data_IF_931101820313
#
_entry.id   IF_931101820313
#
_cell.length_a   1.000
_cell.length_b   1.000
_cell.length_c   1.000
_cell.angle_alpha   90.00
_cell.angle_beta   90.00
_cell.angle_gamma   90.00
#
_symmetry.space_group_name_H-M   'P 1'
#
loop_
_entity.id
_entity.type
_entity.pdbx_description
1 polymer ?
#
# COMPACT_ATOMS: atom_id res chain seq x y z
N UNK A 1 -5.01 15.72 -10.68
CA UNK A 1 -6.06 14.67 -10.43
C UNK A 1 -5.59 13.42 -11.11
N UNK A 2 -5.85 12.50 -9.61
CA UNK A 2 -5.23 10.60 -9.55
C UNK A 2 -6.57 10.45 -10.32
N UNK A 3 -6.14 9.67 -11.51
CA UNK A 3 -7.00 8.49 -12.37
C UNK A 3 -6.69 6.78 -11.94
N UNK A 4 -5.66 6.91 -11.27
CA UNK A 4 -5.47 5.59 -10.60
C UNK A 4 -4.79 5.76 -8.79
N UNK A 5 -4.95 5.33 -8.13
CA UNK A 5 -4.82 5.26 -6.66
C UNK A 5 -4.57 3.81 -6.32
N UNK A 6 -3.17 3.65 -5.81
CA UNK A 6 -2.88 2.44 -4.95
C UNK A 6 -3.42 1.83 -4.26
N UNK A 7 -3.92 0.93 -4.06
CA UNK A 7 -4.53 -0.41 -3.00
C UNK A 7 -3.22 -0.68 -1.65
N UNK A 8 -4.42 -0.03 -0.49
CA UNK A 8 -2.79 -0.90 0.29
C UNK A 8 -2.32 -2.13 -0.06
N UNK A 9 -1.04 -2.85 -0.30
CA UNK A 9 -0.16 -3.81 -0.91
C UNK A 9 -1.05 -5.04 -0.15
N UNK A 10 -1.56 -5.94 -0.15
CA UNK A 10 -2.07 -6.85 0.27
C UNK A 10 -1.38 -8.09 0.71
N UNK A 11 0.20 -7.87 0.75
CA UNK A 11 1.15 -8.58 1.26
C UNK A 11 1.43 -7.83 3.04
N UNK A 12 0.91 -6.64 2.58
CA UNK A 12 1.24 -5.90 3.87
C UNK A 12 0.19 -5.72 4.55
N UNK A 13 -0.89 -5.51 4.10
CA UNK A 13 -2.29 -5.66 4.84
C UNK A 13 -2.13 -7.79 5.47
N UNK A 14 -2.19 -8.43 4.77
CA UNK A 14 -1.46 -9.84 5.77
C UNK A 14 -0.46 -9.57 6.47
N UNK A 15 0.39 -9.39 6.45
CA UNK A 15 1.66 -8.76 7.34
C UNK A 15 1.09 -8.02 8.76
N UNK A 16 0.29 -7.12 7.98
CA UNK A 16 0.19 -6.35 9.69
C UNK A 16 -1.08 -6.68 10.41
N UNK A 17 -1.94 -7.55 9.77
CA UNK A 17 -2.71 -8.59 10.04
C UNK A 17 -2.24 -9.55 11.35
N UNK A 18 -1.26 -10.63 10.73
CA UNK A 18 -0.42 -11.47 11.89
C UNK A 18 0.71 -10.78 12.32
N UNK A 19 1.32 -9.48 12.43
CA UNK A 19 1.77 -8.99 13.33
C UNK A 19 0.83 -8.75 14.82
N UNK A 20 1.96 -9.22 15.97
CA UNK A 20 1.08 -9.43 17.17
C UNK A 20 0.36 -10.29 17.55
N UNK A 21 -0.29 -11.29 16.46
CA UNK A 21 -1.31 -12.71 16.60
C UNK A 21 -0.41 -13.64 16.60
N UNK A 22 1.01 -13.91 16.42
CA UNK A 22 2.15 -15.17 16.20
C UNK A 22 3.82 -14.86 16.12
N UNK A 23 4.25 -15.63 15.94
CA UNK A 23 5.65 -15.10 16.43
C UNK A 23 5.78 -15.20 14.80
N UNK A 24 6.44 -13.85 14.38
CA UNK A 24 7.01 -13.55 12.91
C UNK A 24 8.74 -14.08 12.88
N UNK A 25 9.06 -14.78 11.52
CA UNK A 25 10.16 -14.86 11.09
C UNK A 25 10.67 -13.51 11.20
N UNK A 26 12.42 -13.71 11.07
CA UNK A 26 13.31 -12.23 11.50
C UNK A 26 13.06 -11.63 9.77
N UNK A 27 12.94 -12.49 8.60
CA UNK A 27 12.45 -12.35 7.10
C UNK A 27 11.23 -11.60 6.92
N UNK A 28 10.14 -12.34 7.81
CA UNK A 28 8.76 -11.47 7.36
C UNK A 28 8.62 -9.98 8.39
N UNK A 29 9.52 -10.44 9.24
CA UNK A 29 9.18 -9.05 10.21
C UNK A 29 10.02 -8.04 9.14
N UNK A 30 10.89 -8.16 8.72
CA UNK A 30 11.57 -6.70 8.02
C UNK A 30 10.86 -6.63 7.08
N UNK A 31 10.11 -7.68 6.10
CA UNK A 31 9.22 -7.29 5.14
C UNK A 31 8.35 -6.80 5.34
N UNK A 32 7.76 -6.71 6.56
CA UNK A 32 6.88 -6.10 7.10
C UNK A 32 7.04 -4.52 7.21
N UNK A 33 7.79 -4.37 7.57
CA UNK A 33 8.81 -2.81 8.11
C UNK A 33 9.14 -2.28 7.13
N UNK A 34 9.66 -2.49 6.39
CA UNK A 34 10.37 -2.14 5.09
C UNK A 34 8.79 -1.74 4.06
N UNK A 35 8.25 -3.09 3.11
CA UNK A 35 6.67 -2.82 2.85
C UNK A 35 5.66 -1.57 3.42
N UNK A 36 5.46 -1.61 4.88
CA UNK A 36 5.22 -0.53 5.49
C UNK A 36 5.76 0.86 5.60
N UNK A 37 7.06 1.41 6.05
CA UNK A 37 7.74 2.29 5.22
C UNK A 37 7.36 2.54 4.26
N UNK A 38 7.69 2.02 3.11
CA UNK A 38 7.71 2.62 1.44
C UNK A 38 6.28 3.27 1.62
N UNK A 39 5.42 2.03 1.83
CA UNK A 39 3.70 2.61 1.62
C UNK A 39 3.37 3.79 2.48
N UNK A 40 4.08 4.04 3.38
CA UNK A 40 3.67 5.29 4.04
C UNK A 40 4.06 6.53 3.49
N UNK A 41 5.58 6.31 2.87
CA UNK A 41 6.31 7.34 2.24
C UNK A 41 5.70 7.78 1.11
N UNK A 42 5.08 6.92 -0.27
CA UNK A 42 3.93 7.01 -1.04
C UNK A 42 2.42 7.48 -0.74
N UNK A 43 1.85 6.99 0.30
CA UNK A 43 1.04 7.47 0.74
C UNK A 43 0.90 9.01 1.10
N UNK A 44 2.69 9.41 1.88
CA UNK A 44 2.32 11.28 1.50
C UNK A 44 2.98 12.23 0.83
N UNK A 45 3.22 11.24 -0.29
CA UNK A 45 3.13 12.19 -1.61
C UNK A 45 2.20 12.31 -1.94
N UNK A 46 0.94 11.24 -1.98
CA UNK A 46 -0.39 10.83 -2.44
C UNK A 46 -1.18 12.06 -1.80
N UNK A 47 -1.25 11.82 -0.69
CA UNK A 47 -2.17 13.02 0.02
C UNK A 47 -1.28 14.34 0.09
N UNK A 48 -0.90 14.69 -0.39
CA UNK A 48 0.15 16.13 -0.46
C UNK A 48 -0.55 16.22 -2.05
N UNK A 49 0.02 15.62 -3.23
CA UNK A 49 -0.70 16.02 -4.39
C UNK A 49 -1.90 15.94 -4.49
N UNK A 50 -3.17 14.76 -3.91
CA UNK A 50 -4.58 14.83 -3.93
C UNK A 50 -4.78 16.06 -3.79
N UNK A 51 -4.33 17.62 -2.88
CA UNK A 51 -5.04 17.96 -2.85
C UNK A 51 -5.22 19.10 -3.81
N UNK A 52 -4.36 18.96 -4.92
CA UNK A 52 -4.03 19.70 -6.15
C UNK A 52 -5.39 18.94 -7.61
N UNK A 53 -6.17 19.74 -8.08
CA UNK A 53 -6.41 18.95 -9.68
C UNK A 53 -5.94 19.51 -10.44
N UNK A 54 -4.98 20.12 -10.48
CA UNK A 54 -3.88 20.21 -11.58
C UNK A 54 -2.82 18.77 -12.14
N UNK A 55 -2.76 18.56 -13.11
CA UNK A 55 -1.86 17.28 -13.78
C UNK A 55 -2.78 15.58 -13.78
N UNK A 56 -2.21 15.40 -14.37
CA UNK A 56 -2.69 13.82 -14.59
C UNK A 56 -2.34 12.75 -13.23
N UNK A 57 -2.08 12.43 -12.21
CA UNK A 57 -1.66 11.49 -11.36
C UNK A 57 -1.70 9.80 -11.62
N UNK A 58 -0.93 9.02 -11.53
CA UNK A 58 -1.17 7.80 -11.28
C UNK A 58 -0.40 6.92 -10.37
N UNK A 59 -0.43 6.60 -9.34
CA UNK A 59 0.10 5.87 -8.00
C UNK A 59 0.43 4.23 -8.44
N UNK A 60 1.60 3.71 -8.25
CA UNK A 60 1.76 2.33 -8.73
C UNK A 60 1.43 1.34 -9.44
N UNK A 61 1.97 1.80 -10.56
CA UNK A 61 1.60 0.94 -11.93
C UNK A 61 3.11 -0.07 -11.95
N UNK A 62 2.45 -1.28 -12.61
CA UNK A 62 3.50 -2.29 -12.71
C UNK A 62 3.29 -2.71 -14.19
N UNK A 63 4.24 -2.52 -14.66
CA UNK A 63 4.36 -2.95 -16.35
C UNK A 63 5.33 -3.83 -16.76
N UNK A 64 5.29 -4.43 -17.75
CA UNK A 64 5.98 -5.97 -18.37
C UNK A 64 6.65 -5.41 -19.79
N UNK A 65 7.97 -4.53 -19.10
CA UNK A 65 9.02 -4.31 -20.40
C UNK A 65 10.12 -4.78 -19.96
N UNK A 66 10.44 -6.00 -20.55
CA UNK A 66 11.46 -6.59 -20.50
C UNK A 66 11.64 -7.36 -18.81
N UNK A 67 11.15 -7.39 -18.50
CA UNK A 67 10.62 -8.10 -17.57
C UNK A 67 9.20 -6.88 -16.62
N UNK A 68 8.82 -7.55 -15.49
CA UNK A 68 8.63 -6.52 -14.41
C UNK A 68 8.84 -5.65 -13.56
N UNK A 69 8.52 -4.10 -13.78
CA UNK A 69 8.93 -3.15 -13.03
C UNK A 69 7.50 -2.22 -12.35
N UNK A 70 7.89 -1.95 -11.40
CA UNK A 70 6.48 -1.21 -10.50
C UNK A 70 7.31 0.46 -10.20
N UNK A 71 6.61 1.33 -10.82
CA UNK A 71 6.85 2.91 -11.02
C UNK A 71 6.14 3.24 -9.73
N UNK A 72 6.89 4.02 -8.55
CA UNK A 72 5.15 5.03 -7.09
C UNK A 72 4.74 5.63 -8.00
N UNK A 73 5.06 6.64 -9.01
CA UNK A 73 4.01 7.68 -9.32
C UNK A 73 4.47 7.88 -10.69
N UNK A 74 3.29 8.47 -11.48
CA UNK A 74 3.63 8.84 -13.16
C UNK A 74 2.52 10.44 -12.53
N UNK A 75 3.42 11.50 -12.77
CA UNK A 75 2.63 12.96 -13.02
C UNK A 75 3.06 13.55 -14.59
N UNK A 76 1.64 13.65 -14.79
CA UNK A 76 1.58 14.04 -16.45
C UNK A 76 1.10 15.20 -16.80
N UNK A 77 1.78 16.27 -17.01
CA UNK A 77 1.64 17.64 -16.97
C UNK A 77 2.14 18.31 -18.18
N UNK A 78 1.70 19.79 -19.43
CA UNK A 78 2.70 19.68 -20.26
C UNK A 78 3.64 19.50 -20.96
N UNK A 79 3.01 18.23 -21.61
CA UNK A 79 4.00 17.64 -22.22
C UNK A 79 5.52 17.25 -21.71
N UNK A 80 5.12 16.92 -20.69
CA UNK A 80 6.29 15.84 -19.63
C UNK A 80 6.17 15.19 -18.76
N UNK A 81 6.14 13.77 -18.70
CA UNK A 81 6.35 12.61 -17.69
C UNK A 81 6.81 12.75 -16.83
N UNK A 82 6.75 13.00 -15.40
CA UNK A 82 7.25 12.59 -14.41
C UNK A 82 7.36 11.71 -13.58
N UNK A 83 8.27 10.70 -13.75
CA UNK A 83 8.50 9.49 -13.10
C UNK A 83 8.83 9.68 -11.61
N UNK A 84 8.45 9.14 -10.62
CA UNK A 84 9.22 9.39 -9.35
C UNK A 84 9.26 8.12 -8.08
N UNK A 85 10.48 8.39 -8.37
CA UNK A 85 10.62 6.96 -6.96
C UNK A 85 10.71 7.23 -5.50
N UNK A 86 10.12 6.76 -4.94
CA UNK A 86 9.65 7.46 -3.66
C UNK A 86 10.72 6.79 -2.46
N UNK A 87 11.46 7.33 -1.88
CA UNK A 87 12.13 6.61 -1.02
C UNK A 87 11.86 7.32 1.02
N UNK A 88 11.16 6.80 1.90
CA UNK A 88 11.31 6.95 3.15
C UNK A 88 12.44 6.57 3.99
N UNK A 89 13.02 6.73 3.93
CA UNK A 89 14.58 6.67 4.57
C UNK A 89 14.77 7.25 5.77
N UNK A 90 15.16 6.68 6.86
CA UNK A 90 15.30 7.42 8.13
C UNK A 90 16.55 8.14 8.54
N UNK A 91 16.79 8.62 8.99
CA UNK A 91 18.62 8.65 9.91
C UNK A 91 19.32 9.52 8.95
N UNK A 92 20.65 9.22 9.08
CA UNK A 92 22.14 9.74 8.95
C UNK A 92 22.63 8.63 7.57
N UNK A 93 23.33 9.25 6.60
CA UNK A 93 23.27 8.51 5.45
C UNK A 93 24.95 8.62 4.80
N UNK A 94 25.93 7.42 4.62
CA UNK A 94 26.59 8.09 4.01
C UNK A 94 26.55 7.60 2.43
N UNK A 95 26.72 8.03 1.44
CA UNK A 95 26.94 7.96 -0.05
C UNK A 95 28.09 7.55 -0.74
N UNK A 96 28.46 6.35 -1.26
CA UNK A 96 29.27 6.10 -1.82
C UNK A 96 29.31 4.86 -2.71
N UNK A 97 29.61 5.40 -3.62
CA UNK A 97 29.78 3.90 -4.77
C UNK A 97 28.81 3.48 -5.13
N UNK A 98 27.24 4.57 -5.45
CA UNK A 98 25.69 3.71 -5.16
C UNK A 98 25.19 4.04 -4.39
N UNK A 99 25.91 3.80 -3.37
CA UNK A 99 25.25 2.91 -2.30
C UNK A 99 24.96 3.71 -1.42
N UNK A 100 23.82 3.81 -0.52
CA UNK A 100 23.47 5.06 0.71
C UNK A 100 23.66 3.78 1.57
N UNK A 101 24.24 4.45 2.91
CA UNK A 101 24.50 3.88 4.20
C UNK A 101 24.52 3.96 5.16
N UNK A 102 23.20 4.19 6.23
CA UNK A 102 22.87 4.43 7.28
C UNK A 102 24.24 3.86 8.66
N UNK A 103 24.07 4.89 9.34
CA UNK A 103 24.85 5.16 10.90
C UNK A 103 24.75 3.86 11.26
N UNK A 104 23.41 2.68 11.21
CA UNK A 104 22.74 1.34 11.64
C UNK A 104 23.09 0.73 10.67
N UNK A 105 24.08 0.68 9.85
CA UNK A 105 24.88 -0.27 9.07
C UNK A 105 24.27 -1.02 7.69
N UNK A 106 22.37 -0.16 7.77
CA UNK A 106 21.71 -0.53 6.76
C UNK A 106 22.12 -0.05 5.30
N UNK A 107 22.00 -0.98 4.21
CA UNK A 107 22.32 -0.37 2.61
C UNK A 107 21.47 -0.41 1.86
N UNK A 108 21.19 0.48 1.66
CA UNK A 108 20.10 1.11 0.21
C UNK A 108 21.63 1.17 -1.13
N UNK A 109 21.14 -0.19 -1.65
CA UNK A 109 22.09 -0.29 -3.00
C UNK A 109 21.52 0.47 -4.17
N UNK A 110 22.19 1.32 -4.73
CA UNK A 110 22.08 1.27 -6.07
C UNK A 110 20.82 1.92 -6.60
N UNK A 111 20.47 3.21 -5.73
CA UNK A 111 19.25 3.67 -6.04
C UNK A 111 19.03 4.27 -7.38
N UNK A 112 19.88 5.09 -7.54
CA UNK A 112 20.07 5.83 -8.44
C UNK A 112 20.39 5.09 -10.02
N UNK A 113 20.85 4.04 -10.11
CA UNK A 113 21.11 3.42 -11.27
C UNK A 113 19.76 2.61 -11.18
N UNK A 114 19.23 2.15 -10.39
CA UNK A 114 18.05 1.77 -10.02
C UNK A 114 16.92 2.55 -11.18
N UNK A 115 16.30 4.01 -10.69
CA UNK A 115 15.86 4.73 -11.02
C UNK A 115 16.18 4.95 -12.56
N UNK A 116 17.75 4.99 -13.16
CA UNK A 116 18.12 5.27 -14.33
C UNK A 116 17.70 4.00 -15.13
N UNK A 117 17.84 3.10 -15.02
CA UNK A 117 17.27 1.57 -15.70
C UNK A 117 15.19 1.63 -15.70
N UNK A 118 15.16 1.65 -14.84
CA UNK A 118 13.58 2.14 -14.74
C UNK A 118 13.31 3.26 -15.79
N UNK A 119 13.73 4.51 -15.87
CA UNK A 119 13.67 5.53 -16.82
C UNK A 119 13.67 4.96 -18.49
N UNK A 120 14.90 4.55 -18.61
CA UNK A 120 15.38 3.81 -19.72
C UNK A 120 14.20 2.79 -20.66
N UNK A 121 13.79 1.91 -19.53
CA UNK A 121 12.74 1.13 -19.76
C UNK A 121 11.68 1.71 -20.06
N UNK A 122 10.79 3.14 -19.45
CA UNK A 122 10.12 3.63 -19.57
C UNK A 122 10.02 4.55 -20.96
N UNK A 123 11.30 4.90 -21.14
CA UNK A 123 12.01 5.38 -22.49
C UNK A 123 11.22 4.38 -23.74
N UNK A 124 11.51 3.05 -23.66
CA UNK A 124 11.67 1.91 -24.34
C UNK A 124 9.73 2.02 -24.48
N UNK A 125 8.79 1.73 -23.45
CA UNK A 125 7.45 1.48 -23.57
C UNK A 125 7.22 2.92 -24.54
N UNK A 126 7.82 4.16 -24.04
CA UNK A 126 7.16 5.38 -25.19
C UNK A 126 7.40 5.37 -26.16
N UNK A 127 8.82 4.93 -26.71
CA UNK A 127 8.91 4.55 -27.86
C UNK A 127 8.14 3.43 -28.56
N UNK A 128 7.35 2.80 -28.36
CA UNK A 128 6.98 1.68 -29.08
C UNK A 128 5.56 1.53 -29.17
N UNK A 129 5.07 2.80 -28.20
CA UNK A 129 3.67 3.39 -28.28
C UNK A 129 3.46 4.73 -28.68
N UNK A 130 4.34 5.40 -29.44
CA UNK A 130 4.74 6.63 -30.06
C UNK A 130 4.25 7.58 -29.14
N UNK A 131 4.56 7.60 -27.88
CA UNK A 131 4.67 8.77 -26.78
C UNK A 131 5.64 9.43 -27.19
N UNK A 132 5.19 10.98 -27.49
CA UNK A 132 6.22 12.17 -27.59
C UNK A 132 7.02 12.96 -26.42
N UNK A 133 6.79 12.66 -25.05
CA UNK A 133 6.49 13.73 -23.93
C UNK A 133 8.25 13.14 -23.30
N UNK A 134 8.57 14.69 -22.90
CA UNK A 134 9.56 14.22 -22.18
C UNK A 134 9.80 13.57 -20.90
N UNK A 135 10.22 13.03 -20.30
CA UNK A 135 10.59 12.38 -19.81
C UNK A 135 11.30 13.01 -18.28
N UNK A 136 11.13 13.40 -17.27
CA UNK A 136 11.53 13.42 -16.14
C UNK A 136 11.85 12.36 -14.97
N UNK A 137 12.70 11.84 -14.15
CA UNK A 137 12.90 10.84 -13.47
C UNK A 137 13.68 11.20 -12.29
N UNK A 138 12.55 11.26 -11.47
CA UNK A 138 13.26 11.42 -10.03
C UNK A 138 13.17 10.67 -8.92
N UNK A 139 14.31 10.72 -8.08
CA UNK A 139 13.90 9.56 -6.46
C UNK A 139 13.85 10.81 -5.65
N UNK A 140 13.16 10.53 -4.90
CA UNK A 140 12.00 11.29 -3.82
C UNK A 140 12.67 11.02 -2.45
N UNK A 141 13.38 11.64 -1.48
CA UNK A 141 13.35 10.81 0.06
C UNK A 141 12.79 11.78 0.90
N UNK A 142 11.06 11.60 1.43
CA UNK A 142 10.38 11.71 1.78
C UNK A 142 10.23 12.01 3.04
N UNK A 143 11.35 11.43 3.93
CA UNK A 143 11.41 11.48 5.40
C UNK A 143 12.41 12.76 5.58
N UNK A 144 11.86 13.59 6.54
CA UNK A 144 12.38 15.09 6.83
C UNK A 144 13.86 15.04 7.62
N UNK A 145 13.67 13.70 8.11
CA UNK A 145 15.23 13.32 9.25
C UNK A 145 16.00 12.56 8.01
N UNK A 146 15.68 12.32 6.63
CA UNK A 146 16.65 11.92 6.08
C UNK A 146 17.89 12.87 5.42
N UNK A 147 19.20 12.51 6.22
CA UNK A 147 19.76 13.12 5.28
C UNK A 147 21.40 12.53 5.12
N UNK A 148 22.03 12.82 4.17
CA UNK A 148 23.30 12.59 3.45
C UNK A 148 24.82 13.17 4.26
N UNK A 149 25.51 12.56 4.70
CA UNK A 149 26.33 13.69 5.58
C UNK A 149 27.79 13.87 5.45
N UNK A 150 27.94 13.19 4.03
CA UNK A 150 28.99 13.03 3.22
C UNK A 150 29.00 13.98 1.97
N UNK A 151 30.02 14.86 1.90
CA UNK A 151 29.49 15.90 0.17
C UNK A 151 29.74 14.61 -0.82
N UNK A 152 28.77 14.68 -1.57
CA UNK A 152 28.92 14.27 -2.93
C UNK A 152 28.82 14.96 -4.33
N UNK A 153 28.94 15.10 -5.07
CA UNK A 153 29.17 15.68 -6.19
C UNK A 153 28.54 15.30 -7.68
N UNK A 154 27.96 16.27 -8.01
CA UNK A 154 26.89 15.68 -8.88
C UNK A 154 25.69 14.77 -8.98
N UNK A 155 25.46 14.62 -7.84
CA UNK A 155 24.20 13.78 -7.23
C UNK A 155 23.11 15.07 -6.43
N UNK A 156 21.80 14.98 -7.02
CA UNK A 156 20.92 15.54 -6.18
C UNK A 156 19.97 14.57 -5.55
N UNK A 157 19.73 15.02 -4.29
CA UNK A 157 19.11 14.35 -3.03
C UNK A 157 17.77 15.33 -2.82
N UNK A 158 16.84 14.92 -3.90
CA UNK A 158 15.15 15.49 -3.59
C UNK A 158 14.70 15.23 -2.45
N UNK A 159 14.03 16.06 -1.87
CA UNK A 159 13.26 15.53 -0.58
C UNK A 159 11.65 16.12 -0.87
N UNK A 160 11.14 16.40 0.11
CA UNK A 160 9.81 16.56 -0.46
C UNK A 160 9.72 17.99 -0.95
N UNK A 161 10.08 18.89 -0.79
CA UNK A 161 10.61 20.30 -1.61
C UNK A 161 10.32 19.87 -3.05
N UNK A 162 10.83 19.15 -3.73
CA UNK A 162 10.92 18.45 -5.21
C UNK A 162 9.21 18.71 -5.63
N UNK A 163 8.57 17.30 -4.77
CA UNK A 163 7.16 17.68 -4.45
C UNK A 163 5.89 18.85 -4.66
N UNK A 164 6.50 19.72 -3.77
CA UNK A 164 5.63 21.15 -3.48
C UNK A 164 6.03 21.42 -4.66
N UNK A 165 7.38 21.50 -5.46
CA UNK A 165 7.51 22.58 -6.38
C UNK A 165 6.77 21.79 -8.43
N UNK A 166 7.05 20.70 -8.05
CA UNK A 166 6.14 19.56 -8.31
C UNK A 166 4.04 20.34 -8.74
N UNK A 167 4.39 20.14 -7.83
CA UNK A 167 2.22 20.85 -7.41
C UNK A 167 2.33 22.12 -7.75
N UNK A 168 3.21 23.00 -7.31
CA UNK A 168 3.33 24.61 -7.52
C UNK A 168 3.40 24.46 -9.53
N UNK A 169 4.16 23.57 -10.15
CA UNK A 169 4.19 23.82 -11.45
C UNK A 169 2.57 23.17 -12.24
N UNK A 170 2.41 22.08 -11.59
CA UNK A 170 1.26 21.48 -11.86
C UNK A 170 0.18 22.39 -12.08
N UNK A 171 0.15 23.43 -11.20
CA UNK A 171 -1.38 24.30 -11.27
C UNK A 171 -0.71 25.47 -12.18
N UNK A 172 -0.09 25.44 -13.13
CA UNK A 172 0.34 26.48 -13.74
C UNK A 172 -0.41 26.05 -15.34
N UNK A 173 -0.73 24.77 -15.18
CA UNK A 173 -1.32 24.37 -16.47
C UNK A 173 -2.56 23.68 -16.66
N UNK A 174 -3.84 23.80 -17.18
CA UNK A 174 -4.33 22.97 -17.51
C UNK A 174 -4.57 21.60 -18.02
N UNK A 175 -4.98 20.42 -17.50
CA UNK A 175 -5.18 19.15 -18.15
C UNK A 175 -5.75 18.96 -19.46
N UNK A 176 -4.50 18.77 -20.31
CA UNK A 176 -5.41 18.38 -21.81
C UNK A 176 -6.11 17.05 -22.33
N UNK A 177 -6.28 16.89 -22.87
CA UNK A 177 -7.14 15.54 -23.23
C UNK A 177 -5.96 14.40 -24.00
N UNK A 178 -4.74 14.96 -24.06
CA UNK A 178 -3.45 14.08 -24.44
C UNK A 178 -2.83 13.64 -23.29
N UNK A 179 -2.70 14.54 -21.85
CA UNK A 179 -1.91 14.35 -20.90
C UNK A 179 -3.03 12.90 -20.48
N UNK A 180 -4.31 13.18 -20.35
CA UNK A 180 -5.74 11.73 -19.90
C UNK A 180 -5.00 10.66 -20.92
N UNK A 181 -5.56 10.84 -21.94
CA UNK A 181 -4.89 9.54 -23.23
C UNK A 181 -3.70 8.85 -22.58
N UNK A 182 -2.80 9.53 -22.24
CA UNK A 182 -1.36 9.11 -21.91
C UNK A 182 -1.52 8.25 -20.60
N UNK A 183 -1.91 8.71 -19.84
CA UNK A 183 -2.66 8.18 -18.68
C UNK A 183 -2.95 6.94 -18.78
N UNK A 184 -4.15 6.84 -19.65
CA UNK A 184 -5.31 5.82 -19.64
C UNK A 184 -4.25 4.57 -20.74
N UNK A 185 -3.41 5.21 -21.25
CA UNK A 185 -2.63 4.17 -21.87
C UNK A 185 -1.40 3.49 -21.00
N UNK A 186 -0.63 3.83 -20.16
CA UNK A 186 -0.16 3.27 -19.15
C UNK A 186 -0.66 2.57 -18.03
N UNK A 187 -1.96 2.53 -18.01
CA UNK A 187 -3.13 2.13 -16.98
C UNK A 187 -3.43 0.98 -17.76
N UNK A 188 -3.88 0.68 -19.09
CA UNK A 188 -4.31 -0.61 -19.69
C UNK A 188 -3.07 -1.51 -19.56
N UNK A 189 -1.76 -0.97 -19.54
CA UNK A 189 -0.64 -1.90 -19.46
C UNK A 189 0.00 -2.48 -18.33
N UNK A 190 -0.83 -1.47 -17.00
CA UNK A 190 -0.48 -2.08 -15.86
C UNK A 190 -1.55 -3.52 -15.17
N UNK A 191 0.01 -3.91 -14.61
CA UNK A 191 -0.22 -5.68 -14.12
C UNK A 191 -1.04 -5.90 -12.97
N UNK A 192 -1.84 -5.97 -12.68
CA UNK A 192 -2.49 -6.06 -10.73
C UNK A 192 -1.98 -6.88 -10.34
N UNK A 193 -1.61 -8.12 -11.28
CA UNK A 193 -0.64 -9.42 -9.91
C UNK A 193 0.98 -9.32 -9.89
N UNK A 194 2.04 -9.13 -9.44
CA UNK A 194 2.76 -9.68 -9.80
C UNK A 194 3.83 -11.14 -10.08
N UNK A 195 4.03 -11.23 -11.21
CA UNK A 195 4.52 -12.91 -11.03
C UNK A 195 5.58 -13.79 -9.85
N UNK A 196 5.80 -12.34 -9.34
CA UNK A 196 6.85 -12.87 -8.03
C UNK A 196 6.27 -12.93 -6.89
N UNK A 197 5.06 -13.56 -6.26
CA UNK A 197 4.40 -12.79 -5.14
C UNK A 197 4.78 -14.02 -4.14
N UNK A 198 5.37 -14.55 -3.60
CA UNK A 198 5.81 -15.66 -3.08
C UNK A 198 4.64 -15.44 -1.40
N UNK A 199 3.80 -16.63 -1.14
CA UNK A 199 2.82 -16.40 -0.40
C UNK A 199 3.06 -17.38 0.46
N UNK A 200 4.05 -17.12 1.88
CA UNK A 200 4.36 -17.83 2.53
C UNK A 200 3.12 -17.24 3.76
N UNK A 201 2.02 -18.20 4.32
CA UNK A 201 1.21 -17.75 4.78
C UNK A 201 1.06 -18.88 6.86
N UNK A 202 1.56 -17.91 7.92
CA UNK A 202 1.05 -18.48 8.35
C UNK A 202 0.30 -19.39 9.17
N UNK A 203 0.06 -20.52 9.97
CA UNK A 203 -0.65 -20.98 10.78
C UNK A 203 -1.67 -20.36 11.20
N UNK A 204 -3.30 -20.52 10.74
CA UNK A 204 -4.41 -19.69 11.60
C UNK A 204 -4.61 -20.03 12.82
N UNK A 205 -4.67 -21.52 13.15
CA UNK A 205 -4.54 -22.62 14.53
C UNK A 205 -3.82 -21.89 15.64
N UNK A 206 -2.73 -21.39 15.10
CA UNK A 206 -1.59 -21.01 16.46
C UNK A 206 -1.57 -19.35 16.45
N UNK A 207 -2.43 -18.49 15.49
CA UNK A 207 -2.72 -17.28 16.04
C UNK A 207 -3.47 -16.86 16.81
N UNK A 208 -3.33 -15.76 17.68
CA UNK A 208 -4.00 -14.60 18.89
C UNK A 208 -5.58 -14.69 17.79
N UNK A 209 -6.43 -14.46 18.70
CA UNK A 209 -7.70 -14.54 18.00
C UNK A 209 -7.87 -13.04 18.50
N UNK A 210 -8.71 -12.40 18.04
CA UNK A 210 -9.59 -11.00 18.78
C UNK A 210 -9.52 -10.05 17.31
N UNK A 211 -10.20 -9.36 17.23
CA UNK A 211 -10.49 -8.37 16.80
C UNK A 211 -9.30 -7.05 17.11
N UNK A 212 -8.46 -6.61 15.98
CA UNK A 212 -7.44 -4.86 15.80
C UNK A 212 -8.34 -4.20 15.71
N UNK A 213 -7.74 -2.86 16.51
CA UNK A 213 -8.48 -1.31 15.97
C UNK A 213 -7.55 -1.31 14.41
N UNK A 214 -8.99 -1.04 14.08
CA UNK A 214 -7.89 -0.62 12.37
C UNK A 214 -7.33 0.44 12.26
N UNK A 215 -7.36 1.80 13.31
CA UNK A 215 -6.55 3.26 13.41
C UNK A 215 -4.89 2.69 14.38
N UNK A 216 -5.06 2.13 15.42
CA UNK A 216 -4.07 1.65 16.15
C UNK A 216 -3.42 0.42 15.97
N UNK A 217 -3.97 -1.09 15.62
CA UNK A 217 -3.55 -1.75 15.80
C UNK A 217 -4.10 -3.05 16.64
N UNK A 218 -3.88 -2.26 17.66
CA UNK A 218 -4.65 -2.89 18.93
C UNK A 218 -5.38 -3.57 19.37
N UNK A 219 -5.15 -4.81 20.03
CA UNK A 219 -6.36 -6.07 20.06
C UNK A 219 -7.56 -5.01 20.80
N UNK A 220 -8.90 -5.32 20.62
CA UNK A 220 -10.09 -4.29 21.04
C UNK A 220 -11.10 -5.30 22.17
N UNK A 221 -10.95 -4.52 23.33
CA UNK A 221 -11.91 -5.22 24.51
C UNK A 221 -13.24 -5.30 23.69
N UNK A 222 -13.79 -6.02 23.24
CA UNK A 222 -14.97 -6.22 22.68
C UNK A 222 -15.99 -7.07 23.72
N UNK A 223 -16.75 -6.36 24.67
CA UNK A 223 -17.54 -6.83 26.19
C UNK A 223 -18.33 -7.96 25.06
N UNK A 224 -19.43 -8.35 25.69
CA UNK A 224 -21.02 -8.97 25.92
C UNK A 224 -21.77 -7.69 26.34
N UNK A 225 -21.44 -6.55 26.42
CA UNK A 225 -22.12 -5.15 26.56
C UNK A 225 -23.63 -4.97 26.11
N UNK A 226 -24.68 -3.69 26.45
CA UNK A 226 -25.72 -3.45 25.95
C UNK A 226 -25.33 -2.19 25.26
N UNK A 227 -23.99 -2.06 25.11
CA UNK A 227 -24.03 -0.67 24.16
C UNK A 227 -23.48 -0.96 23.21
N UNK A 228 -23.89 0.21 21.57
CA UNK A 228 -24.21 -0.28 20.53
C UNK A 228 -22.79 -0.36 20.00
N UNK A 229 -21.77 0.67 20.34
CA UNK A 229 -20.66 0.91 19.56
C UNK A 229 -19.56 0.47 20.96
N UNK A 230 -18.50 0.00 19.83
CA UNK A 230 -17.08 -0.84 20.72
C UNK A 230 -16.11 0.82 20.30
N UNK A 231 -15.32 1.31 21.16
CA UNK A 231 -14.69 1.99 21.60
C UNK A 231 -13.37 1.38 22.04
N UNK A 232 -12.27 2.21 21.16
CA UNK A 232 -10.46 1.33 21.39
C UNK A 232 -10.13 2.97 22.01
N UNK A 233 -9.02 2.07 22.61
CA UNK A 233 -8.43 3.43 23.93
C UNK A 233 -7.97 4.50 22.85
N UNK A 234 -7.85 4.02 21.91
CA UNK A 234 -7.12 5.37 20.57
C UNK A 234 -8.04 6.45 20.20
N UNK A 235 -9.38 6.10 20.97
CA UNK A 235 -10.64 7.18 20.83
C UNK A 235 -11.67 6.93 19.47
N UNK A 236 -10.98 5.77 18.35
CA UNK A 236 -11.42 5.03 17.24
C UNK A 236 -13.44 4.36 17.94
N UNK A 237 -14.23 4.73 17.13
CA UNK A 237 -15.29 3.83 17.59
C UNK A 237 -16.11 3.07 16.04
N UNK A 238 -16.55 2.10 16.59
CA UNK A 238 -17.36 1.25 15.38
C UNK A 238 -18.31 0.51 16.43
N UNK A 239 -19.57 0.40 15.56
CA UNK A 239 -20.94 -0.44 15.32
C UNK A 239 -20.38 -2.16 15.66
N UNK A 240 -21.09 -2.50 16.08
CA UNK A 240 -21.42 -3.92 16.30
C UNK A 240 -21.38 -5.11 15.41
N UNK A 241 -21.84 -4.36 14.24
CA UNK A 241 -22.05 -4.80 12.39
C UNK A 241 -20.94 -4.73 11.80
N UNK A 242 -20.15 -3.11 12.11
CA UNK A 242 -18.72 -3.44 11.29
C UNK A 242 -17.95 -4.11 11.78
N UNK A 243 -17.75 -4.11 13.43
CA UNK A 243 -16.90 -5.32 14.19
C UNK A 243 -17.21 -6.73 13.67
N UNK A 244 -18.36 -7.26 13.92
CA UNK A 244 -18.60 -8.68 12.86
C UNK A 244 -18.37 -8.55 11.52
N UNK A 245 -18.47 -7.70 10.68
CA UNK A 245 -18.07 -7.43 9.31
C UNK A 245 -16.10 -7.87 8.76
N UNK A 246 -15.96 -7.27 9.75
CA UNK A 246 -14.09 -6.95 10.28
C UNK A 246 -13.41 -7.79 10.45
N UNK A 247 -13.85 -8.53 11.18
CA UNK A 247 -13.30 -10.01 12.39
C UNK A 247 -13.72 -10.83 11.42
N UNK A 248 -14.93 -11.16 10.41
CA UNK A 248 -14.98 -11.94 9.40
C UNK A 248 -14.37 -11.77 8.18
N UNK A 249 -13.96 -10.46 7.72
CA UNK A 249 -13.10 -10.18 6.42
C UNK A 249 -11.51 -10.89 7.04
N UNK A 250 -11.20 -10.27 8.54
CA UNK A 250 -10.18 -10.67 8.84
C UNK A 250 -9.63 -11.84 8.68
N UNK A 251 -10.99 -13.12 9.46
CA UNK A 251 -10.54 -14.70 9.96
C UNK A 251 -10.62 -14.99 8.24
N UNK A 252 -11.25 -14.63 7.04
CA UNK A 252 -11.17 -15.38 5.92
C UNK A 252 -9.90 -15.28 5.36
N UNK A 253 -9.35 -13.54 5.46
CA UNK A 253 -7.69 -13.62 5.41
C UNK A 253 -6.97 -14.27 5.91
N UNK A 254 -7.36 -14.48 6.83
CA UNK A 254 -5.92 -15.17 7.58
C UNK A 254 -6.34 -16.82 7.12
N UNK A 255 -7.27 -17.30 7.74
CA UNK A 255 -7.62 -18.72 7.10
C UNK A 255 -7.45 -19.06 6.00
N UNK A 256 -7.59 -18.05 4.63
CA UNK A 256 -7.56 -18.63 3.28
C UNK A 256 -8.89 -19.85 2.97
N UNK A 257 -10.09 -19.71 3.78
CA UNK A 257 -11.06 -20.35 3.90
C UNK A 257 -12.32 -19.91 4.16
N UNK A 258 -13.90 -20.32 3.95
CA UNK A 258 -14.84 -20.21 4.40
C UNK A 258 -14.80 -19.99 6.23
N UNK A 259 -15.84 -18.93 6.47
CA UNK A 259 -15.86 -19.00 8.13
C UNK A 259 -16.83 -19.14 8.35
N UNK A 260 -16.86 -19.51 10.12
CA UNK A 260 -18.43 -19.86 10.71
C UNK A 260 -18.48 -18.82 11.75
N UNK A 261 -19.80 -19.25 12.10
CA UNK A 261 -20.48 -18.07 13.10
C UNK A 261 -19.52 -18.03 14.25
N UNK A 262 -19.04 -19.23 14.83
CA UNK A 262 -18.52 -19.31 16.03
C UNK A 262 -16.73 -19.00 15.81
N UNK A 263 -16.01 -18.73 14.67
CA UNK A 263 -15.06 -18.83 14.51
C UNK A 263 -15.38 -16.58 14.64
N UNK A 264 -15.89 -16.65 14.63
CA UNK A 264 -16.66 -15.17 14.25
C UNK A 264 -16.36 -14.32 16.11
N UNK A 265 -17.87 -15.30 16.50
CA UNK A 265 -17.72 -14.58 17.81
C UNK A 265 -16.21 -14.79 19.05
N UNK A 266 -15.49 -16.09 18.71
CA UNK A 266 -14.56 -16.08 19.53
C UNK A 266 -13.87 -14.73 18.83
N UNK A 267 -13.50 -13.76 17.83
CA UNK A 267 -12.79 -12.84 17.68
C UNK A 267 -13.81 -11.67 18.12
N UNK A 268 -14.82 -11.81 18.67
CA UNK A 268 -15.41 -10.31 18.66
C UNK A 268 -16.54 -10.22 20.26
N UNK A 269 -16.80 -11.43 20.81
CA UNK A 269 -17.52 -11.81 21.70
C UNK A 269 -19.17 -11.43 22.09
N UNK A 270 -19.41 -11.27 20.80
CA UNK A 270 -20.60 -11.07 20.20
C UNK A 270 -21.64 -12.41 19.95
N UNK A 271 -22.89 -12.21 20.20
CA UNK A 271 -23.89 -13.27 20.39
C UNK A 271 -23.79 -14.40 19.14
N UNK A 272 -23.63 -15.35 18.90
CA UNK A 272 -23.75 -16.15 17.41
C UNK A 272 -24.73 -15.53 16.41
N UNK A 273 -26.13 -15.53 17.47
CA UNK A 273 -27.11 -15.18 16.88
C UNK A 273 -27.55 -13.94 15.75
N UNK A 274 -26.30 -12.94 16.70
CA UNK A 274 -26.29 -11.17 15.82
C UNK A 274 -25.54 -11.83 14.86
N UNK A 275 -24.25 -12.44 14.53
CA UNK A 275 -23.23 -12.59 14.10
C UNK A 275 -24.00 -13.33 12.89
N UNK A 276 -24.76 -14.43 13.19
CA UNK A 276 -25.37 -15.09 11.90
C UNK A 276 -26.38 -14.33 10.80
N UNK A 277 -27.32 -13.47 12.13
CA UNK A 277 -27.98 -12.21 11.33
C UNK A 277 -27.14 -11.55 10.40
N UNK A 278 -26.28 -10.77 10.62
CA UNK A 278 -25.08 -10.13 9.75
C UNK A 278 -24.58 -10.71 8.99
N UNK A 279 -23.92 -12.16 8.87
CA UNK A 279 -23.36 -12.69 8.09
C UNK A 279 -24.43 -13.24 6.90
N UNK A 280 -25.86 -13.28 7.17
CA UNK A 280 -26.48 -13.69 6.14
C UNK A 280 -27.00 -12.57 5.34
N UNK A 281 -26.90 -11.07 5.78
CA UNK A 281 -26.69 -10.05 4.99
C UNK A 281 -25.72 -9.99 4.56
N UNK A 282 -24.77 -9.77 4.33
CA UNK A 282 -23.19 -9.42 3.86
C UNK A 282 -22.70 -11.12 2.98
N UNK A 283 -23.49 -11.82 3.32
CA UNK A 283 -21.93 -12.99 3.12
C UNK A 283 -22.82 -14.18 2.30
N UNK A 284 -22.18 -14.66 1.03
CA UNK A 284 -22.40 -15.77 0.93
C UNK A 284 -22.60 -17.23 1.82
N UNK A 285 -23.52 -17.96 1.56
CA UNK A 285 -23.64 -19.03 2.52
C UNK A 285 -23.57 -20.09 1.82
N UNK A 286 -22.99 -21.23 2.76
CA UNK A 286 -22.49 -22.22 1.83
C UNK A 286 -22.72 -23.68 3.14
N UNK A 287 -23.12 -24.53 2.69
CA UNK A 287 -24.00 -25.58 3.43
C UNK A 287 -25.57 -25.51 4.39
N UNK A 288 -25.92 -26.13 4.58
CA UNK A 288 -27.15 -25.94 5.62
C UNK A 288 -26.90 -26.21 7.27
N UNK A 289 -27.74 -25.29 7.84
CA UNK A 289 -28.15 -25.86 9.61
C UNK A 289 -26.27 -25.98 10.45
N UNK A 290 -26.28 -26.94 11.27
CA UNK A 290 -25.12 -27.01 12.04
C UNK A 290 -23.90 -26.68 10.81
N UNK A 291 -22.96 -25.94 11.02
CA UNK A 291 -21.73 -26.30 10.45
C UNK A 291 -21.82 -25.16 9.07
N UNK A 292 -22.83 -24.30 8.90
CA UNK A 292 -23.17 -23.23 7.95
C UNK A 292 -21.84 -22.46 8.15
N UNK A 293 -21.00 -22.12 6.93
CA UNK A 293 -20.22 -21.52 6.60
C UNK A 293 -20.18 -20.17 5.63
N UNK A 294 -19.34 -18.95 5.80
CA UNK A 294 -19.76 -18.00 4.88
C UNK A 294 -18.32 -17.92 4.51
N UNK A 295 -18.66 -16.75 3.30
CA UNK A 295 -17.95 -16.52 2.30
C UNK A 295 -17.89 -15.47 1.89
N UNK A 296 -17.00 -14.02 1.37
CA UNK A 296 -17.18 -12.94 1.29
C UNK A 296 -17.85 -12.73 -0.36
N UNK A 297 -19.05 -11.92 -0.06
CA UNK A 297 -19.60 -11.55 -1.71
C UNK A 297 -18.72 -10.92 -2.76
N UNK A 298 -18.16 -10.08 -2.18
CA UNK A 298 -16.39 -10.05 -3.04
C UNK A 298 -15.43 -10.46 -3.10
N UNK A 299 -14.63 -10.13 -4.43
CA UNK A 299 -13.44 -11.22 -4.26
C UNK A 299 -12.60 -9.62 -4.19
N UNK A 300 -12.53 -9.26 -3.00
CA UNK A 300 -11.39 -7.77 -2.99
C UNK A 300 -10.66 -8.40 -2.08
N UNK A 301 -9.46 -9.87 -2.69
CA UNK A 301 -8.64 -10.20 -2.23
C UNK A 301 -7.73 -10.28 -3.51
#
# INVERSE_FOLDING_TARGET
MFIKIAAKPPQLVYLEEVHGRTHMTETDRRKYYNLKIGYEGEKKVYDYLNQFKQGVCIWDVRLDISGEIQYDFFVIVNGIIFVLEIKNHYGNYTYKDGNLKSESGFVSRDVFSQSSNERDKFEAFCFEHNIHFKIVNEVVFVNENFKVINNVEGIKFHNMIAIENLAKYMCSFEITDEDIAIAELIIKHHIEKSKNEQKDYYPYDKMTRGLKCPECHRFLKVERSAKRQIVCSCGHKMSKTEAICEAFEKIEMLKRDSVTATEVCEWVDISTTRIRKVLNEYCYKIGENKGRKYKSKDKRL
#
